data_IF_525093035079
#
_entry.id   IF_525093035079
#
_cell.length_a   1.000
_cell.length_b   1.000
_cell.length_c   1.000
_cell.angle_alpha   90.00
_cell.angle_beta   90.00
_cell.angle_gamma   90.00
#
_symmetry.space_group_name_H-M   'P 1'
#
loop_
_entity.id
_entity.type
_entity.pdbx_description
1 polymer ?
#
# COMPACT_ATOMS: atom_id res chain seq x y z
N UNK A 1 19.60 3.05 87.14
CA UNK A 1 19.02 4.02 86.05
C UNK A 1 20.50 4.18 85.31
N UNK A 2 21.09 2.91 84.98
CA UNK A 2 22.08 2.26 83.92
C UNK A 2 21.41 1.69 82.89
N UNK A 3 20.53 1.01 83.41
CA UNK A 3 19.73 -0.31 82.01
C UNK A 3 19.13 0.53 81.60
N UNK A 4 18.65 1.71 81.73
CA UNK A 4 17.74 2.75 81.30
C UNK A 4 18.12 3.51 79.64
N UNK A 5 19.51 4.07 79.73
CA UNK A 5 20.39 4.33 79.33
C UNK A 5 21.08 3.75 78.65
N UNK A 6 21.19 2.60 78.64
CA UNK A 6 21.95 1.33 77.89
C UNK A 6 20.95 1.11 76.48
N UNK A 7 19.14 0.99 76.93
CA UNK A 7 18.46 0.34 76.15
C UNK A 7 17.94 1.60 75.18
N UNK A 8 18.30 2.58 75.23
CA UNK A 8 18.09 4.15 74.63
C UNK A 8 19.00 3.90 73.66
N UNK A 9 20.38 3.95 74.08
CA UNK A 9 21.39 3.59 73.23
C UNK A 9 21.47 2.80 72.11
N UNK A 10 21.15 1.90 72.28
CA UNK A 10 20.62 0.71 71.48
C UNK A 10 19.51 0.81 70.26
N UNK A 11 18.65 1.69 70.93
CA UNK A 11 17.46 1.78 69.70
C UNK A 11 18.24 2.60 69.05
N UNK A 12 19.21 3.80 69.53
CA UNK A 12 19.36 4.94 69.02
C UNK A 12 20.02 4.38 67.61
N UNK A 13 21.06 3.43 68.15
CA UNK A 13 22.07 2.49 67.09
C UNK A 13 20.99 1.80 66.47
N UNK A 14 20.16 1.02 66.70
CA UNK A 14 19.04 0.42 65.56
C UNK A 14 18.32 1.35 64.54
N UNK A 15 18.00 2.62 65.17
CA UNK A 15 17.16 3.58 64.16
C UNK A 15 18.49 4.31 63.21
N UNK A 16 19.90 4.24 63.61
CA UNK A 16 20.52 4.83 62.62
C UNK A 16 21.12 3.33 61.63
N UNK A 17 20.45 2.37 62.11
CA UNK A 17 20.99 1.19 60.75
C UNK A 17 19.83 1.40 60.43
N UNK A 18 18.74 0.91 60.61
CA UNK A 18 17.57 1.76 59.41
C UNK A 18 17.83 2.65 58.62
N UNK A 19 18.13 3.83 59.14
CA UNK A 19 17.99 5.05 58.25
C UNK A 19 19.18 4.70 56.61
N UNK A 20 20.37 4.23 57.62
CA UNK A 20 21.59 3.97 56.16
C UNK A 20 20.75 2.70 55.46
N UNK A 21 20.12 1.63 55.82
CA UNK A 21 19.30 0.86 54.91
C UNK A 21 18.28 1.59 53.93
N UNK A 22 17.66 2.74 55.01
CA UNK A 22 16.70 3.32 53.93
C UNK A 22 17.26 4.47 52.73
N UNK A 23 18.52 4.70 53.56
CA UNK A 23 19.12 5.43 51.60
C UNK A 23 19.70 4.78 51.26
N UNK A 24 20.42 3.29 51.28
CA UNK A 24 21.15 2.51 50.34
C UNK A 24 19.88 2.00 49.51
N UNK A 25 19.11 1.16 49.79
CA UNK A 25 17.65 0.94 48.83
C UNK A 25 17.01 2.72 48.43
N UNK A 26 17.38 3.65 48.43
CA UNK A 26 16.89 4.48 47.83
C UNK A 26 17.94 4.99 46.56
N UNK A 27 19.47 4.82 46.66
CA UNK A 27 20.56 4.85 45.64
C UNK A 27 20.09 4.05 44.96
N UNK A 28 19.57 2.19 45.43
CA UNK A 28 19.56 1.58 44.58
C UNK A 28 18.14 1.79 43.63
N UNK A 29 17.39 2.19 43.97
CA UNK A 29 16.04 2.49 43.19
C UNK A 29 16.19 3.64 42.51
N UNK A 30 17.06 4.65 43.00
CA UNK A 30 17.55 5.79 41.84
C UNK A 30 18.11 5.39 40.27
N UNK A 31 19.15 4.22 41.00
CA UNK A 31 20.01 3.72 39.94
C UNK A 31 19.08 2.77 38.98
N UNK A 32 18.29 2.41 39.37
CA UNK A 32 17.35 1.03 38.32
C UNK A 32 16.19 2.62 37.86
N UNK A 33 15.79 3.63 37.93
CA UNK A 33 14.91 4.48 37.05
C UNK A 33 15.73 5.02 36.15
N UNK A 34 17.17 5.38 36.76
CA UNK A 34 18.23 5.88 35.66
C UNK A 34 18.66 4.89 34.42
N UNK A 35 18.59 3.68 34.86
CA UNK A 35 18.56 2.14 33.71
C UNK A 35 17.41 2.16 32.82
N UNK A 36 16.43 3.04 33.51
CA UNK A 36 14.88 2.63 32.66
C UNK A 36 15.07 4.28 31.82
N UNK A 37 15.59 5.30 32.58
CA UNK A 37 15.75 5.98 31.63
C UNK A 37 16.25 5.97 30.77
N UNK A 38 17.48 5.41 30.39
CA UNK A 38 18.54 4.92 29.55
C UNK A 38 17.73 3.91 28.26
N UNK A 39 16.46 3.52 28.75
CA UNK A 39 15.40 2.28 27.92
C UNK A 39 16.45 0.68 28.46
N UNK A 40 16.90 0.55 29.22
CA UNK A 40 17.17 -0.65 29.75
C UNK A 40 16.19 -1.14 31.00
N UNK A 41 15.45 -1.59 30.66
CA UNK A 41 14.20 -2.41 31.46
C UNK A 41 14.53 -3.59 31.97
N UNK A 42 15.36 -4.23 31.11
CA UNK A 42 15.93 -5.54 32.88
C UNK A 42 16.02 -5.85 33.39
N UNK A 43 16.81 -4.40 33.89
CA UNK A 43 17.64 -4.49 35.21
C UNK A 43 16.23 -4.92 36.14
N UNK A 44 16.79 -6.00 37.00
CA UNK A 44 15.85 -6.14 38.15
C UNK A 44 15.34 -5.66 39.36
N UNK A 45 14.67 -5.23 39.84
CA UNK A 45 13.25 -4.43 40.39
C UNK A 45 13.63 -5.20 41.86
N UNK A 46 14.03 -5.11 43.30
CA UNK A 46 14.20 -5.95 44.61
C UNK A 46 13.79 -5.07 45.05
N UNK A 47 12.38 -5.42 45.67
CA UNK A 47 11.66 -5.26 47.18
C UNK A 47 13.08 -5.63 48.54
N UNK A 48 13.02 -4.18 49.33
CA UNK A 48 13.93 -4.21 50.33
C UNK A 48 12.85 -4.95 51.57
N UNK A 49 11.54 -4.76 51.72
CA UNK A 49 10.59 -5.73 52.36
C UNK A 49 9.33 -5.80 52.00
N UNK A 50 8.48 -6.23 52.71
CA UNK A 50 7.18 -6.42 52.14
C UNK A 50 5.63 -5.00 52.18
N UNK A 51 6.34 -4.05 53.23
CA UNK A 51 6.08 -2.75 52.87
C UNK A 51 7.16 -2.10 52.36
N UNK A 52 7.90 -2.40 51.15
CA UNK A 52 7.98 -1.16 49.86
C UNK A 52 7.37 -1.25 48.74
N UNK A 53 6.46 0.11 48.91
CA UNK A 53 6.24 0.07 48.11
C UNK A 53 6.36 0.63 46.98
N UNK A 54 7.05 1.72 46.81
CA UNK A 54 8.16 1.96 46.09
C UNK A 54 8.78 0.99 45.11
N UNK A 55 9.10 -0.40 45.89
CA UNK A 55 9.66 -1.14 45.15
C UNK A 55 8.87 -2.12 43.65
N UNK A 56 7.71 -1.83 44.24
CA UNK A 56 6.23 -2.54 44.02
C UNK A 56 6.17 -1.73 42.93
N UNK A 57 5.68 -0.57 43.27
CA UNK A 57 5.46 0.58 41.61
C UNK A 57 6.19 0.24 40.69
N UNK A 58 7.67 0.06 40.73
CA UNK A 58 8.67 0.03 40.15
C UNK A 58 8.70 -1.24 39.26
N UNK A 59 8.15 -2.21 39.88
CA UNK A 59 8.00 -3.22 39.37
C UNK A 59 6.89 -3.48 38.61
N UNK A 60 5.68 -3.21 39.18
CA UNK A 60 4.75 -2.56 38.02
C UNK A 60 4.81 -1.59 36.79
N UNK A 61 5.60 -0.46 37.13
CA UNK A 61 5.74 0.05 35.73
C UNK A 61 7.09 -0.34 35.12
N UNK A 62 7.69 -1.16 34.92
CA UNK A 62 8.99 -2.04 34.28
C UNK A 62 7.96 -3.24 33.70
N UNK A 63 6.87 -3.86 34.53
CA UNK A 63 6.15 -4.60 33.52
C UNK A 63 5.37 -4.45 32.25
N UNK A 64 4.61 -3.21 33.02
CA UNK A 64 3.70 -1.98 31.91
C UNK A 64 4.04 -1.70 30.69
N UNK A 65 5.63 -0.99 31.31
CA UNK A 65 6.73 -0.77 29.64
C UNK A 65 7.14 -1.54 29.04
N UNK A 66 7.36 -2.98 29.48
CA UNK A 66 7.68 -3.76 28.59
C UNK A 66 6.39 -4.28 27.92
N UNK A 67 5.33 -4.33 28.35
CA UNK A 67 3.89 -4.81 27.76
C UNK A 67 3.94 -3.94 26.36
N UNK A 68 4.14 -2.39 26.50
CA UNK A 68 3.62 -1.49 26.08
C UNK A 68 4.70 -1.52 24.92
N UNK A 69 6.38 -1.56 24.48
CA UNK A 69 7.07 -1.59 24.03
C UNK A 69 6.98 -3.35 23.28
N UNK A 70 6.18 -4.46 23.75
CA UNK A 70 6.02 -5.72 23.36
C UNK A 70 5.07 -5.69 22.13
N UNK A 71 3.80 -4.19 22.48
CA UNK A 71 2.94 -3.65 21.64
C UNK A 71 3.43 -3.16 20.32
N UNK A 72 4.34 -2.27 21.17
CA UNK A 72 4.67 -1.37 19.60
C UNK A 72 5.25 -1.89 18.39
N UNK A 73 6.49 -3.09 19.11
CA UNK A 73 7.37 -3.59 18.07
C UNK A 73 6.39 -4.48 17.88
N UNK A 74 4.95 -5.31 17.98
CA UNK A 74 4.34 -5.95 17.19
C UNK A 74 3.42 -5.05 15.91
N UNK A 75 3.28 -3.80 16.41
CA UNK A 75 2.50 -2.76 15.50
C UNK A 75 3.34 -2.34 14.44
N UNK A 76 4.65 -2.44 14.48
CA UNK A 76 5.91 -2.00 13.95
C UNK A 76 6.09 -3.02 12.66
N UNK A 77 6.26 -4.42 13.26
CA UNK A 77 6.24 -5.34 12.63
C UNK A 77 5.24 -5.84 11.47
N UNK A 78 3.48 -5.54 12.26
CA UNK A 78 2.91 -5.58 10.77
C UNK A 78 3.00 -4.32 10.17
N UNK A 79 3.27 -3.46 10.31
CA UNK A 79 3.15 -1.70 9.62
C UNK A 79 4.36 -2.20 8.88
N UNK A 80 5.79 -2.48 9.15
CA UNK A 80 6.50 -3.69 8.03
C UNK A 80 6.09 -4.24 6.69
N UNK A 81 5.31 -5.03 7.27
CA UNK A 81 5.02 -6.29 6.26
C UNK A 81 3.77 -5.83 5.52
N UNK A 82 2.80 -4.89 6.39
CA UNK A 82 1.84 -4.28 5.13
C UNK A 82 2.48 -3.28 4.01
N UNK A 83 3.88 -2.30 4.72
CA UNK A 83 4.62 -2.10 3.49
C UNK A 83 5.20 -2.64 2.13
N UNK A 84 5.85 -3.80 2.53
CA UNK A 84 6.04 -4.56 1.58
C UNK A 84 4.70 -5.22 0.91
N UNK A 85 4.08 -5.54 1.18
CA UNK A 85 2.60 -5.72 0.74
C UNK A 85 2.31 -4.71 0.11
N UNK A 86 1.92 -3.24 0.33
CA UNK A 86 1.91 -2.63 -0.56
C UNK A 86 2.57 -2.40 -1.65
N UNK A 87 3.91 -2.10 -1.52
CA UNK A 87 4.95 -2.23 -2.62
C UNK A 87 5.04 -3.00 -3.53
N UNK A 88 5.06 -4.29 -3.05
CA UNK A 88 4.89 -5.61 -4.22
C UNK A 88 3.10 -5.56 -4.77
N UNK A 89 2.28 -4.41 -4.65
CA UNK A 89 0.60 -4.54 -5.17
C UNK A 89 1.17 -3.08 -5.78
N UNK A 90 1.71 -2.16 -5.74
CA UNK A 90 1.93 -1.40 -6.53
C UNK A 90 3.22 -1.67 -7.61
N UNK A 91 4.24 -2.44 -7.43
CA UNK A 91 4.98 -2.87 -8.74
C UNK A 91 4.36 -3.89 -9.78
N UNK A 92 3.24 -4.91 -9.06
CA UNK A 92 2.49 -5.30 -9.99
C UNK A 92 1.48 -4.56 -10.67
N UNK A 93 1.28 -3.61 -9.86
CA UNK A 93 0.09 -2.49 -11.12
C UNK A 93 0.47 -1.72 -11.65
N UNK A 94 1.74 -1.17 -11.74
CA UNK A 94 2.41 -0.53 -12.64
C UNK A 94 2.92 -1.30 -13.66
N UNK A 95 3.77 -2.83 -13.64
CA UNK A 95 3.69 -3.77 -14.46
C UNK A 95 2.26 -3.68 -15.53
N UNK A 96 1.17 -4.42 -14.73
CA UNK A 96 -0.09 -4.31 -15.85
C UNK A 96 -0.49 -2.85 -16.25
N UNK A 97 -0.29 -1.71 -16.01
CA UNK A 97 -0.56 -0.74 -16.47
C UNK A 97 0.39 -0.09 -17.60
N UNK A 98 1.44 -0.74 -17.51
CA UNK A 98 2.70 -1.18 -18.72
C UNK A 98 1.75 -1.97 -19.61
N UNK A 99 1.50 -3.33 -19.16
CA UNK A 99 0.81 -3.74 -20.47
C UNK A 99 -0.12 -3.78 -20.85
N UNK A 100 -1.49 -2.67 -20.12
CA UNK A 100 -2.50 -2.43 -21.05
C UNK A 100 -1.78 -0.58 -21.78
N UNK A 101 -1.00 -0.09 -21.44
CA UNK A 101 -0.80 1.00 -21.97
C UNK A 101 -0.16 0.73 -23.61
N UNK A 102 0.50 -0.56 -23.89
CA UNK A 102 1.06 -1.01 -25.02
C UNK A 102 -0.36 -2.10 -25.86
N UNK A 103 -1.07 -2.75 -25.24
CA UNK A 103 -2.66 -2.94 -25.50
C UNK A 103 -3.30 -1.77 -26.29
N UNK A 104 -3.03 -0.49 -25.92
CA UNK A 104 -3.93 0.47 -26.06
C UNK A 104 -2.76 1.28 -27.01
N UNK A 105 -1.78 1.22 -27.35
CA UNK A 105 -1.09 1.39 -28.33
C UNK A 105 -1.04 0.53 -29.61
N UNK A 106 -1.41 -0.75 -29.22
CA UNK A 106 -1.93 -1.74 -30.57
C UNK A 106 -2.92 -1.52 -31.08
N UNK A 107 -4.50 -1.05 -29.88
CA UNK A 107 -5.47 -0.81 -30.31
C UNK A 107 -5.78 0.09 -31.52
N UNK A 108 -4.94 1.65 -30.80
CA UNK A 108 -4.87 2.87 -31.43
C UNK A 108 -4.28 2.09 -33.42
N UNK A 109 -3.04 1.55 -33.50
CA UNK A 109 -2.76 1.10 -34.74
C UNK A 109 -3.50 0.58 -35.51
N UNK A 110 -4.23 -0.49 -35.21
CA UNK A 110 -5.38 -1.16 -35.22
C UNK A 110 -6.41 -0.17 -35.87
N UNK A 111 -7.09 0.94 -34.49
CA UNK A 111 -7.99 1.61 -35.64
C UNK A 111 -7.36 2.57 -36.99
N UNK A 112 -6.79 3.36 -36.89
CA UNK A 112 -5.98 3.74 -37.93
C UNK A 112 -6.04 2.94 -38.85
N UNK A 113 -5.44 1.61 -38.90
CA UNK A 113 -5.18 0.63 -39.87
C UNK A 113 -7.18 0.52 -40.14
N UNK A 114 -8.30 0.17 -39.71
CA UNK A 114 -9.68 0.52 -39.79
C UNK A 114 -9.96 1.43 -40.46
N UNK A 115 -9.53 2.37 -39.80
CA UNK A 115 -9.88 3.92 -40.27
C UNK A 115 -9.59 4.05 -42.11
N UNK A 116 -8.40 3.37 -42.11
CA UNK A 116 -7.90 4.00 -43.96
C UNK A 116 -8.37 2.56 -44.45
N UNK A 117 -8.96 1.65 -44.20
CA UNK A 117 -9.53 0.43 -44.86
C UNK A 117 -11.42 1.05 -44.89
N UNK A 118 -11.63 1.62 -44.03
CA UNK A 118 -13.17 2.07 -44.53
C UNK A 118 -12.88 3.01 -45.34
N UNK A 119 -11.82 3.90 -45.70
CA UNK A 119 -11.91 5.35 -46.42
C UNK A 119 -11.75 4.42 -47.99
N UNK A 120 -10.47 3.20 -48.20
CA UNK A 120 -11.06 2.74 -49.02
C UNK A 120 -12.35 1.95 -50.15
N UNK A 121 -12.91 1.46 -48.80
CA UNK A 121 -14.18 1.10 -49.29
C UNK A 121 -15.25 1.92 -49.53
N UNK A 122 -15.32 2.96 -48.87
CA UNK A 122 -16.04 3.97 -49.82
C UNK A 122 -15.81 4.92 -51.10
N UNK A 123 -14.60 4.65 -51.13
CA UNK A 123 -13.86 4.92 -52.76
C UNK A 123 -14.38 3.87 -53.46
N UNK A 124 -13.98 2.83 -53.35
CA UNK A 124 -14.62 1.27 -54.19
C UNK A 124 -16.04 1.68 -54.41
N UNK A 125 -16.62 1.75 -53.39
CA UNK A 125 -18.00 1.96 -53.69
C UNK A 125 -18.60 3.15 -54.80
N UNK A 126 -17.99 4.32 -54.22
CA UNK A 126 -18.25 5.53 -55.29
C UNK A 126 -17.65 4.92 -56.58
N UNK A 127 -16.64 4.36 -57.06
CA UNK A 127 -15.91 4.12 -58.10
C UNK A 127 -17.19 2.94 -58.75
N UNK A 128 -17.49 1.65 -57.98
CA UNK A 128 -18.73 0.86 -58.85
C UNK A 128 -19.99 1.55 -58.74
N UNK A 129 -20.19 2.43 -58.41
CA UNK A 129 -21.54 3.39 -58.36
C UNK A 129 -21.52 4.42 -59.79
N UNK A 130 -20.17 4.80 -59.83
CA UNK A 130 -19.92 5.39 -61.07
C UNK A 130 -19.66 4.50 -62.38
N UNK A 131 -19.13 3.33 -62.34
CA UNK A 131 -19.46 2.24 -63.73
C UNK A 131 -20.37 1.35 -63.40
N UNK A 132 -21.49 1.69 -62.29
CA UNK A 132 -22.82 1.18 -63.16
C UNK A 132 -23.78 1.95 -63.86
N UNK A 133 -23.26 3.46 -63.25
CA UNK A 133 -24.06 4.47 -63.75
C UNK A 133 -23.69 4.28 -65.84
N UNK A 134 -22.44 4.23 -65.65
CA UNK A 134 -21.89 4.74 -66.91
C UNK A 134 -22.42 2.85 -68.09
N UNK A 135 -22.50 2.28 -67.54
CA UNK A 135 -22.92 1.13 -67.82
C UNK A 135 -24.62 0.83 -68.35
N UNK A 136 -25.16 1.47 -67.26
CA UNK A 136 -26.54 1.49 -67.53
C UNK A 136 -26.78 2.85 -68.88
N UNK A 137 -25.90 3.69 -69.01
CA UNK A 137 -25.52 4.55 -69.76
C UNK A 137 -25.56 3.95 -71.36
N UNK A 138 -24.88 3.20 -71.34
CA UNK A 138 -24.46 2.76 -72.31
C UNK A 138 -25.34 1.20 -73.16
N UNK A 139 -26.05 0.88 -71.89
CA UNK A 139 -27.18 -0.45 -72.44
C UNK A 139 -28.39 0.62 -73.18
N UNK A 140 -28.36 1.63 -72.36
CA UNK A 140 -29.36 2.94 -72.85
C UNK A 140 -29.22 3.39 -74.51
N UNK A 141 -28.07 3.44 -74.83
CA UNK A 141 -27.74 3.85 -75.97
C UNK A 141 -27.60 2.78 -76.63
N UNK A 142 -27.21 1.56 -76.10
CA UNK A 142 -27.53 0.52 -77.26
C UNK A 142 -29.06 -0.41 -77.80
N UNK A 143 -30.08 0.00 -76.87
CA UNK A 143 -31.86 0.14 -77.12
C UNK A 143 -31.99 0.92 -78.22
N UNK A 144 -31.24 2.36 -77.99
CA UNK A 144 -31.52 3.32 -79.29
C UNK A 144 -31.16 2.69 -80.68
N UNK A 145 -30.02 1.93 -80.42
CA UNK A 145 -29.01 1.28 -82.15
C UNK A 145 -30.01 0.61 -82.40
N UNK A 146 -30.62 -0.57 -81.64
CA UNK A 146 -31.26 -2.03 -81.80
C UNK A 146 -32.51 -1.21 -81.98
N UNK A 147 -33.45 -0.40 -81.48
CA UNK A 147 -34.65 -0.14 -81.92
C UNK A 147 -34.71 0.61 -83.69
N UNK A 148 -33.19 1.43 -84.10
CA UNK A 148 -33.09 2.02 -85.12
C UNK A 148 -32.90 0.88 -86.17
N UNK A 149 -31.93 0.02 -85.99
CA UNK A 149 -31.55 -1.38 -86.38
C UNK A 149 -32.73 -1.68 -86.59
N UNK A 150 -33.97 -2.84 -86.30
CA UNK A 150 -35.51 -2.77 -85.79
C UNK A 150 -36.35 -1.85 -86.93
N UNK A 151 -36.24 -0.26 -86.66
CA UNK A 151 -37.26 0.31 -87.73
C UNK A 151 -36.50 0.01 -89.21
N UNK A 152 -35.33 0.07 -89.27
CA UNK A 152 -34.24 -0.08 -90.49
C UNK A 152 -34.49 -1.23 -91.08
N UNK A 153 -34.97 -2.24 -90.47
CA UNK A 153 -35.38 -3.82 -91.01
C UNK A 153 -36.61 -3.84 -91.78
N UNK A 154 -37.74 -2.88 -90.79
CA UNK A 154 -38.75 -2.73 -91.18
C UNK A 154 -39.57 -2.19 -92.37
N UNK A 155 -38.10 -0.92 -92.95
CA UNK A 155 -38.52 -0.52 -94.32
C UNK A 155 -38.10 -0.77 -95.53
N UNK A 156 -37.48 -2.49 -94.91
CA UNK A 156 -36.98 -3.19 -96.35
C UNK A 156 -37.93 -4.89 -96.73
N UNK A 157 -38.52 -4.93 -95.42
CA UNK A 157 -39.63 -6.01 -95.64
C UNK A 157 -40.91 -5.11 -95.61
#
# INVERSE_FOLDING_TARGET
>A
MQLTLDRKENQAVGVYRSMIQMVDSLVEKSRVIESFAAGDLRVAVAKVSNVDGLGESLQIMKDSFNEILGHVHTAVDQVATGADQVSNASQNLSQGATEQAASLEEISSTMTEVNSQSQENALKATEANSLARQAAHDAEAGNIHMNQLIEAMSRIT
#
